data_IF_840922490819
#
_entry.id   IF_840922490819
#
_cell.length_a   1.000
_cell.length_b   1.000
_cell.length_c   1.000
_cell.angle_alpha   90.00
_cell.angle_beta   90.00
_cell.angle_gamma   90.00
#
_symmetry.space_group_name_H-M   'P 1'
#
loop_
_entity.id
_entity.type
_entity.pdbx_description
1 polymer ?
#
# COMPACT_ATOMS: atom_id res chain seq x y z
N UNK A 1 -24.17 -10.92 36.75
CA UNK A 1 -23.21 -11.91 36.73
C UNK A 1 -21.73 -11.33 36.40
N UNK A 2 -20.95 -11.60 37.55
CA UNK A 2 -19.62 -11.15 37.96
C UNK A 2 -19.26 -12.10 37.86
N UNK A 3 -17.92 -13.27 37.17
CA UNK A 3 -16.43 -12.37 37.77
C UNK A 3 -15.27 -11.65 37.24
N UNK A 4 -14.55 -10.83 38.09
CA UNK A 4 -13.27 -10.86 38.13
C UNK A 4 -12.11 -11.14 36.86
N UNK A 5 -10.84 -10.37 37.17
CA UNK A 5 -9.44 -10.68 35.74
C UNK A 5 -8.70 -11.64 36.67
N UNK A 6 -7.95 -12.20 35.36
CA UNK A 6 -6.92 -13.02 35.57
C UNK A 6 -5.39 -12.25 35.47
N UNK A 7 -4.42 -12.65 36.25
CA UNK A 7 -3.45 -12.48 36.50
C UNK A 7 -2.07 -12.96 35.44
N UNK A 8 -0.91 -12.29 35.05
CA UNK A 8 -0.15 -12.95 34.07
C UNK A 8 0.61 -13.98 34.65
N UNK A 9 0.74 -15.13 33.66
CA UNK A 9 1.92 -16.26 33.58
C UNK A 9 2.76 -15.79 33.17
N UNK A 10 3.65 -16.09 34.81
CA UNK A 10 5.31 -16.63 34.37
C UNK A 10 5.44 -17.79 34.37
N UNK A 11 6.24 -18.21 32.86
CA UNK A 11 7.26 -19.61 32.88
C UNK A 11 8.86 -19.17 31.72
N UNK A 12 9.50 -18.93 32.36
CA UNK A 12 10.32 -18.54 31.80
C UNK A 12 11.49 -20.32 32.47
N UNK A 13 12.07 -21.02 31.63
CA UNK A 13 12.47 -21.70 31.67
C UNK A 13 13.21 -22.15 31.01
N UNK A 14 14.92 -21.81 31.65
CA UNK A 14 16.35 -21.99 31.25
C UNK A 14 17.36 -22.77 32.15
N UNK A 15 17.12 -23.81 32.05
CA UNK A 15 18.63 -24.82 33.04
C UNK A 15 20.13 -23.95 32.32
N UNK A 16 21.21 -23.95 34.16
CA UNK A 16 21.82 -24.01 34.25
C UNK A 16 22.14 -24.82 35.24
N UNK A 17 23.45 -25.61 35.30
CA UNK A 17 23.99 -26.36 36.14
C UNK A 17 25.13 -25.92 36.89
N UNK A 18 25.17 -25.82 38.23
CA UNK A 18 26.09 -25.91 39.22
C UNK A 18 27.45 -25.11 39.51
N UNK A 19 27.57 -24.66 40.28
CA UNK A 19 28.34 -24.48 41.30
C UNK A 19 29.87 -25.17 41.61
N UNK A 20 30.95 -24.30 41.28
CA UNK A 20 32.21 -25.26 42.08
C UNK A 20 32.62 -24.70 43.17
N UNK A 21 33.15 -25.14 44.06
CA UNK A 21 33.73 -24.90 45.37
C UNK A 21 35.07 -24.40 45.30
N UNK A 22 35.28 -23.33 46.64
CA UNK A 22 36.98 -22.83 46.49
C UNK A 22 37.68 -23.78 47.17
N UNK A 23 38.96 -23.99 47.16
CA UNK A 23 40.10 -24.37 47.63
C UNK A 23 41.70 -23.80 47.30
N UNK A 24 42.25 -23.59 47.90
CA UNK A 24 43.69 -23.04 47.93
C UNK A 24 44.75 -24.06 47.35
N UNK A 25 45.55 -23.41 46.54
CA UNK A 25 46.79 -23.72 46.06
C UNK A 25 47.79 -22.73 45.53
N UNK A 26 49.23 -22.57 46.22
CA UNK A 26 49.91 -21.90 45.80
C UNK A 26 50.18 -22.06 44.22
N UNK A 27 50.78 -21.18 43.72
CA UNK A 27 52.05 -21.00 42.48
C UNK A 27 52.04 -19.58 42.18
N UNK A 28 53.01 -18.51 42.84
CA UNK A 28 54.10 -17.54 42.21
C UNK A 28 53.57 -17.45 40.78
N UNK A 29 53.50 -16.41 39.79
CA UNK A 29 54.22 -15.89 39.18
C UNK A 29 54.53 -14.18 39.31
N UNK A 30 55.90 -14.47 38.78
CA UNK A 30 57.04 -13.35 39.93
C UNK A 30 57.14 -12.44 38.68
N UNK A 31 56.48 -11.01 38.95
CA UNK A 31 56.90 -9.30 38.66
C UNK A 31 58.47 -9.06 38.35
N UNK A 32 58.38 -8.76 37.22
CA UNK A 32 58.92 -7.37 36.29
C UNK A 32 60.43 -7.43 37.68
N UNK A 33 61.27 -7.79 37.55
CA UNK A 33 62.66 -7.22 37.90
C UNK A 33 63.83 -6.30 37.48
N UNK A 34 64.10 -5.37 38.14
CA UNK A 34 64.46 -4.13 37.77
C UNK A 34 66.02 -4.66 37.07
N UNK A 35 66.32 -3.43 36.30
CA UNK A 35 67.94 -3.91 35.74
C UNK A 35 69.16 -3.44 37.19
N UNK A 36 69.73 -4.23 37.57
CA UNK A 36 71.33 -3.44 38.42
C UNK A 36 72.31 -4.31 38.04
N UNK A 37 73.00 -3.32 37.30
CA UNK A 37 74.59 -3.07 36.94
C UNK A 37 75.04 -3.43 38.56
N UNK A 38 76.02 -4.58 38.92
CA UNK A 38 77.05 -4.34 39.39
C UNK A 38 78.02 -5.43 39.44
N UNK A 39 79.64 -6.13 39.57
CA UNK A 39 79.94 -6.89 40.03
C UNK A 39 80.43 -8.32 39.44
N UNK A 40 81.39 -8.48 38.79
CA UNK A 40 81.58 -9.58 38.50
C UNK A 40 83.05 -9.29 38.16
N UNK A 41 84.12 -8.73 38.85
CA UNK A 41 85.79 -8.63 38.86
C UNK A 41 86.05 -10.42 39.44
N UNK A 42 87.26 -10.48 38.62
CA UNK A 42 88.11 -11.47 38.85
C UNK A 42 88.40 -13.38 38.21
N UNK A 43 87.73 -13.44 36.90
CA UNK A 43 89.34 -14.72 36.68
C UNK A 43 90.80 -14.38 36.03
N UNK A 44 91.87 -13.96 36.73
CA UNK A 44 92.86 -13.73 35.97
C UNK A 44 93.11 -15.13 35.18
N UNK A 45 93.45 -15.18 33.81
CA UNK A 45 93.53 -16.33 32.75
C UNK A 45 95.46 -15.87 33.09
N UNK A 46 96.27 -16.37 32.95
CA UNK A 46 97.89 -16.37 33.53
C UNK A 46 98.08 -16.43 32.24
N UNK A 47 98.59 -15.22 31.91
CA UNK A 47 99.96 -15.25 30.64
C UNK A 47 100.82 -16.32 31.03
N UNK A 48 100.83 -17.28 29.74
CA UNK A 48 101.37 -18.27 29.97
C UNK A 48 102.91 -17.92 29.17
N UNK A 49 103.92 -18.28 30.09
CA UNK A 49 105.43 -18.18 29.86
C UNK A 49 105.62 -19.13 28.54
N UNK A 50 106.34 -18.83 28.07
CA UNK A 50 107.52 -19.61 27.08
C UNK A 50 107.57 -21.07 27.20
N UNK A 51 106.76 -21.70 26.41
CA UNK A 51 106.73 -23.03 26.43
C UNK A 51 107.23 -23.11 24.48
N UNK A 52 108.25 -24.04 24.45
CA UNK A 52 108.42 -24.38 22.94
C UNK A 52 107.91 -24.96 22.39
N UNK A 53 107.29 -24.76 21.25
CA UNK A 53 105.81 -25.21 20.39
C UNK A 53 105.67 -26.89 20.74
N UNK A 54 104.95 -27.12 21.30
CA UNK A 54 104.33 -28.61 21.44
C UNK A 54 103.56 -28.88 19.74
N UNK A 55 104.18 -29.90 19.26
CA UNK A 55 103.99 -29.83 18.01
C UNK A 55 101.94 -30.52 17.83
N UNK A 56 101.76 -29.50 16.76
CA UNK A 56 100.04 -29.66 16.82
C UNK A 56 99.90 -31.16 16.45
N UNK A 57 99.33 -31.64 17.82
CA UNK A 57 98.28 -32.98 17.40
C UNK A 57 97.54 -32.62 16.51
N UNK A 58 97.59 -33.61 15.48
CA UNK A 58 96.84 -34.02 14.10
C UNK A 58 95.63 -34.18 14.13
N UNK A 59 95.23 -34.35 15.53
CA UNK A 59 93.57 -34.57 15.98
C UNK A 59 93.23 -32.97 16.14
N UNK A 60 94.09 -31.90 16.55
CA UNK A 60 93.19 -30.54 16.93
C UNK A 60 93.08 -29.74 16.26
N UNK A 61 93.67 -30.17 15.23
CA UNK A 61 93.84 -29.24 13.70
C UNK A 61 92.36 -28.67 13.18
N UNK A 62 92.01 -27.64 12.72
CA UNK A 62 90.69 -26.90 12.69
C UNK A 62 90.40 -27.60 11.00
N UNK A 63 88.86 -27.72 10.80
CA UNK A 63 88.21 -28.39 9.86
C UNK A 63 89.01 -28.11 8.79
N UNK A 64 89.22 -27.29 8.67
CA UNK A 64 89.84 -26.37 6.87
C UNK A 64 91.01 -27.16 6.60
N UNK A 65 92.03 -26.92 8.04
CA UNK A 65 93.26 -27.33 7.54
C UNK A 65 93.47 -28.94 7.23
N UNK A 66 92.39 -29.19 8.22
CA UNK A 66 92.49 -31.22 8.40
C UNK A 66 91.74 -31.47 6.92
N UNK A 67 91.04 -31.28 6.62
CA UNK A 67 90.21 -31.38 4.74
C UNK A 67 91.62 -31.41 4.16
N UNK A 68 92.29 -29.73 4.06
CA UNK A 68 93.41 -29.84 2.99
C UNK A 68 94.45 -30.34 3.60
N UNK A 69 94.39 -31.22 4.04
CA UNK A 69 95.40 -31.90 4.82
C UNK A 69 95.26 -33.24 4.04
N UNK A 70 93.78 -33.62 4.45
CA UNK A 70 93.74 -35.32 4.02
C UNK A 70 93.02 -35.28 2.22
N UNK A 71 92.83 -33.88 1.61
CA UNK A 71 93.05 -33.94 -0.18
C UNK A 71 94.03 -34.08 -0.14
N UNK A 72 95.30 -33.51 0.22
CA UNK A 72 96.90 -33.62 -0.07
C UNK A 72 97.52 -35.10 0.13
N UNK A 73 97.24 -35.83 0.97
CA UNK A 73 97.67 -37.00 1.84
C UNK A 73 96.79 -38.20 0.61
N UNK A 74 95.18 -38.06 0.57
CA UNK A 74 94.51 -38.60 -0.45
C UNK A 74 95.12 -38.94 -1.85
N UNK A 75 95.76 -37.63 -2.09
CA UNK A 75 96.24 -37.34 -3.38
C UNK A 75 97.51 -38.41 -3.46
N UNK A 76 98.37 -38.22 -2.68
CA UNK A 76 99.78 -39.27 -2.35
C UNK A 76 99.46 -40.37 -2.49
N UNK A 77 98.38 -40.72 -1.52
CA UNK A 77 98.41 -42.82 -1.38
C UNK A 77 98.09 -43.33 -2.05
N UNK A 78 97.63 -42.85 -3.02
CA UNK A 78 97.34 -43.81 -4.65
C UNK A 78 98.48 -43.71 -5.43
N UNK A 79 99.75 -43.03 -4.87
CA UNK A 79 100.34 -43.05 -6.12
C UNK A 79 101.33 -43.47 -4.88
N UNK A 80 101.63 -43.82 -4.17
CA UNK A 80 102.77 -44.63 -3.06
C UNK A 80 103.22 -46.10 -3.19
N UNK A 81 104.90 -46.43 -3.06
CA UNK A 81 104.58 -47.41 -3.34
C UNK A 81 104.09 -48.15 -2.07
N UNK A 82 103.68 -49.64 -2.07
CA UNK A 82 102.86 -50.40 -0.63
C UNK A 82 104.26 -50.37 0.37
N UNK A 83 104.98 -50.26 0.27
CA UNK A 83 106.17 -50.20 1.27
C UNK A 83 106.02 -49.00 2.16
N UNK A 84 105.61 -48.18 1.74
CA UNK A 84 105.97 -46.83 1.86
C UNK A 84 104.31 -46.11 2.65
N UNK A 85 103.12 -47.22 2.34
CA UNK A 85 101.82 -46.98 2.53
C UNK A 85 101.42 -47.94 4.18
N UNK A 86 101.46 -47.23 5.14
CA UNK A 86 100.26 -48.33 6.65
C UNK A 86 99.70 -49.31 6.41
N UNK A 87 99.68 -50.30 6.82
CA UNK A 87 98.30 -51.38 6.44
C UNK A 87 97.17 -50.89 6.44
N UNK A 88 96.69 -49.85 7.56
CA UNK A 88 95.60 -49.26 8.07
C UNK A 88 94.79 -48.48 6.46
N UNK A 89 96.26 -47.87 5.86
CA UNK A 89 95.44 -47.08 4.67
C UNK A 89 95.72 -47.74 3.00
N UNK A 90 96.04 -49.06 3.29
CA UNK A 90 95.52 -49.73 2.12
C UNK A 90 94.43 -50.05 1.41
N UNK A 91 93.07 -49.83 2.11
CA UNK A 91 91.91 -50.00 1.72
C UNK A 91 91.37 -48.83 1.02
N UNK A 92 92.20 -47.42 1.59
CA UNK A 92 91.96 -46.36 1.50
C UNK A 92 92.25 -45.96 0.06
N UNK A 93 93.42 -46.12 -0.19
CA UNK A 93 94.50 -46.42 -1.52
C UNK A 93 93.39 -46.51 -2.49
N UNK A 94 92.51 -47.24 -2.92
CA UNK A 94 91.91 -48.16 -3.95
C UNK A 94 90.52 -47.27 -3.62
N UNK A 95 89.91 -46.30 -2.96
CA UNK A 95 89.27 -45.50 -3.22
C UNK A 95 89.20 -45.10 -4.22
N UNK A 96 88.15 -44.32 -5.02
CA UNK A 96 88.09 -43.20 -5.84
C UNK A 96 88.33 -42.43 -5.66
N UNK A 97 89.16 -41.20 -6.34
CA UNK A 97 89.61 -39.79 -6.00
C UNK A 97 89.12 -38.93 -5.38
N UNK A 98 87.24 -38.98 -5.69
CA UNK A 98 86.38 -38.28 -4.97
C UNK A 98 85.99 -38.59 -3.63
N UNK A 99 86.09 -39.52 -3.27
CA UNK A 99 85.38 -40.45 -1.94
C UNK A 99 87.08 -40.52 -1.04
N UNK A 100 87.91 -40.55 -1.49
CA UNK A 100 89.28 -40.29 -0.62
C UNK A 100 89.59 -39.21 0.83
N UNK A 101 89.92 -38.61 0.44
CA UNK A 101 89.54 -37.52 1.24
C UNK A 101 88.37 -37.47 2.26
N UNK A 102 87.44 -37.29 1.64
CA UNK A 102 86.09 -37.53 1.94
C UNK A 102 85.84 -38.78 2.83
N UNK A 103 86.47 -39.65 2.74
CA UNK A 103 85.65 -41.04 3.74
C UNK A 103 86.88 -41.55 4.10
N UNK A 104 88.45 -41.53 3.99
CA UNK A 104 89.26 -41.68 4.78
C UNK A 104 89.96 -40.46 4.89
N UNK A 105 89.91 -39.47 5.23
CA UNK A 105 90.53 -38.30 5.62
C UNK A 105 91.05 -38.54 7.58
N UNK A 106 90.08 -39.18 7.64
CA UNK A 106 90.11 -39.18 9.69
C UNK A 106 91.56 -40.71 9.60
N UNK A 107 91.73 -41.63 8.76
CA UNK A 107 92.25 -42.67 9.05
C UNK A 107 93.86 -41.66 8.28
N UNK A 108 93.88 -41.16 7.24
CA UNK A 108 94.75 -40.40 6.48
C UNK A 108 95.48 -39.18 7.49
N UNK A 109 94.72 -38.68 7.98
CA UNK A 109 95.54 -37.66 9.02
C UNK A 109 95.91 -38.51 10.60
N UNK A 110 94.97 -39.48 10.62
CA UNK A 110 95.85 -40.45 12.04
C UNK A 110 97.09 -41.06 11.61
N UNK A 111 97.16 -41.84 10.56
CA UNK A 111 98.45 -42.38 9.97
C UNK A 111 99.74 -41.32 9.61
N UNK A 112 99.13 -39.99 9.27
CA UNK A 112 100.44 -39.02 8.94
C UNK A 112 100.61 -38.70 10.38
N UNK A 113 100.42 -38.46 11.39
CA UNK A 113 100.09 -38.23 13.07
C UNK A 113 101.05 -39.36 13.30
N UNK A 114 101.01 -40.40 13.34
CA UNK A 114 101.73 -41.98 14.12
C UNK A 114 102.68 -42.37 12.90
N UNK A 115 102.93 -42.30 11.90
CA UNK A 115 103.65 -42.54 11.04
C UNK A 115 104.70 -41.87 10.21
N UNK A 116 105.76 -41.84 11.07
CA UNK A 116 107.05 -40.62 10.52
C UNK A 116 107.66 -41.13 8.76
N UNK A 117 107.92 -42.21 8.88
CA UNK A 117 107.76 -42.51 7.14
C UNK A 117 106.57 -42.54 6.08
N UNK A 118 105.36 -42.84 6.23
CA UNK A 118 104.72 -42.13 5.90
C UNK A 118 104.37 -40.64 5.37
N UNK A 119 103.99 -40.22 6.60
CA UNK A 119 104.71 -38.48 6.37
C UNK A 119 105.33 -38.04 5.05
N UNK A 120 106.66 -38.48 5.20
CA UNK A 120 108.32 -38.34 4.59
C UNK A 120 107.31 -38.58 3.22
N UNK A 121 107.06 -39.95 2.73
CA UNK A 121 106.50 -40.51 1.39
C UNK A 121 105.81 -39.09 0.92
N UNK A 122 105.18 -38.81 1.60
CA UNK A 122 103.90 -37.80 0.98
C UNK A 122 104.27 -36.71 0.99
N UNK A 123 105.38 -35.95 1.81
CA UNK A 123 106.13 -34.93 1.60
C UNK A 123 106.64 -35.27 0.05
N UNK A 124 107.71 -36.06 0.04
CA UNK A 124 108.45 -36.33 -1.12
C UNK A 124 107.80 -36.38 -2.68
N UNK A 125 106.08 -37.17 -2.52
CA UNK A 125 105.78 -37.09 -3.54
C UNK A 125 105.06 -35.73 -3.94
N UNK A 126 105.10 -35.13 -2.90
CA UNK A 126 104.41 -33.72 -2.58
C UNK A 126 105.13 -32.61 -3.52
N UNK A 127 106.92 -32.78 -3.34
CA UNK A 127 107.80 -31.95 -4.06
C UNK A 127 107.99 -32.72 -5.38
N UNK A 128 107.62 -33.97 -5.61
CA UNK A 128 108.01 -34.12 -6.97
C UNK A 128 106.67 -34.01 -7.95
N UNK A 129 105.73 -33.98 -7.23
CA UNK A 129 104.50 -33.83 -8.14
C UNK A 129 103.39 -32.03 -8.27
N UNK A 130 103.58 -31.94 -7.05
CA UNK A 130 102.83 -30.97 -6.77
C UNK A 130 103.87 -29.46 -5.69
N UNK A 131 104.63 -29.46 -6.30
CA UNK A 131 105.33 -28.01 -5.35
C UNK A 131 104.66 -27.19 -5.02
N UNK A 132 103.98 -26.15 -5.77
CA UNK A 132 102.95 -25.00 -5.17
C UNK A 132 101.97 -25.22 -4.13
N UNK A 133 101.69 -26.16 -3.76
CA UNK A 133 100.77 -26.83 -2.68
C UNK A 133 101.66 -26.59 -0.80
N UNK A 134 103.46 -27.26 -1.19
CA UNK A 134 103.92 -27.46 -0.20
C UNK A 134 104.40 -25.86 0.10
N UNK A 135 104.13 -24.75 -0.60
CA UNK A 135 104.68 -23.48 -0.14
C UNK A 135 103.89 -22.83 1.25
N UNK A 136 104.86 -22.57 2.61
CA UNK A 136 104.29 -22.02 3.03
C UNK A 136 104.33 -20.50 3.10
N UNK A 137 104.30 -20.07 2.69
CA UNK A 137 104.20 -18.32 2.63
C UNK A 137 102.66 -18.09 1.68
N UNK A 138 102.47 -19.47 1.12
CA UNK A 138 100.94 -19.75 0.24
C UNK A 138 100.04 -18.05 0.55
N UNK A 139 99.38 -17.34 -0.15
CA UNK A 139 98.67 -15.99 0.15
C UNK A 139 97.23 -16.90 0.60
N UNK A 140 96.72 -17.59 0.56
CA UNK A 140 95.93 -18.31 1.51
C UNK A 140 96.33 -19.13 2.69
N UNK A 141 95.40 -18.52 3.61
CA UNK A 141 96.13 -18.95 5.20
C UNK A 141 95.90 -20.69 5.44
N UNK A 142 94.58 -20.81 4.99
CA UNK A 142 94.48 -22.25 5.08
C UNK A 142 95.45 -23.45 4.29
N UNK A 143 95.97 -23.14 3.04
CA UNK A 143 97.28 -23.80 2.51
C UNK A 143 98.00 -23.36 2.84
N UNK A 144 99.29 -22.16 3.55
CA UNK A 144 99.64 -21.70 4.04
C UNK A 144 100.25 -23.10 5.22
N UNK A 145 98.81 -22.43 5.84
CA UNK A 145 99.16 -23.43 7.56
C UNK A 145 98.78 -24.78 7.48
N UNK A 146 98.10 -25.54 6.03
CA UNK A 146 98.81 -26.78 6.15
C UNK A 146 100.56 -27.28 5.28
N UNK A 147 100.38 -26.56 4.50
CA UNK A 147 102.09 -26.90 4.29
C UNK A 147 103.16 -26.78 5.50
N UNK A 148 102.56 -25.84 6.26
CA UNK A 148 103.59 -25.49 7.37
C UNK A 148 103.13 -26.54 8.33
N UNK A 149 102.22 -27.63 8.43
CA UNK A 149 102.36 -27.86 9.60
C UNK A 149 102.46 -29.86 8.71
N UNK A 150 102.48 -30.18 7.68
CA UNK A 150 103.10 -31.12 6.45
C UNK A 150 104.53 -31.18 7.17
N UNK A 151 105.46 -30.11 6.41
CA UNK A 151 106.76 -30.10 7.02
C UNK A 151 107.31 -29.65 8.08
N UNK A 152 106.51 -29.67 9.02
CA UNK A 152 106.79 -29.74 10.37
C UNK A 152 107.55 -27.96 11.09
N UNK A 153 107.32 -27.32 10.31
CA UNK A 153 107.49 -25.59 10.65
C UNK A 153 107.56 -25.32 12.31
N UNK A 154 108.77 -24.92 12.45
CA UNK A 154 107.93 -24.10 14.13
C UNK A 154 106.89 -22.70 14.29
N UNK A 155 106.49 -22.68 12.82
CA UNK A 155 105.54 -21.41 12.57
C UNK A 155 104.06 -21.73 12.87
N UNK A 156 104.07 -23.73 12.31
CA UNK A 156 102.95 -24.21 12.29
C UNK A 156 101.27 -23.70 12.79
N UNK A 157 102.07 -23.71 14.37
CA UNK A 157 100.72 -23.62 15.37
C UNK A 157 100.43 -22.13 15.06
N UNK A 158 101.26 -21.57 15.40
CA UNK A 158 100.67 -20.25 14.88
C UNK A 158 99.96 -19.65 13.88
N UNK A 159 100.49 -20.29 12.86
CA UNK A 159 99.29 -20.19 11.54
C UNK A 159 98.13 -20.63 11.76
N UNK A 160 98.44 -22.32 12.61
CA UNK A 160 96.60 -22.61 12.88
C UNK A 160 95.29 -22.21 13.19
N UNK A 161 96.16 -21.47 14.21
CA UNK A 161 95.65 -20.51 15.50
C UNK A 161 95.08 -19.36 14.72
N UNK A 162 96.01 -18.90 13.62
CA UNK A 162 95.77 -17.56 12.43
C UNK A 162 94.01 -18.03 11.78
N UNK A 163 93.91 -19.37 11.28
CA UNK A 163 93.34 -19.80 10.69
C UNK A 163 91.96 -20.01 11.39
N UNK A 164 91.94 -20.80 12.73
CA UNK A 164 90.92 -21.06 13.64
C UNK A 164 90.32 -19.94 13.89
N UNK A 165 90.96 -18.62 14.07
CA UNK A 165 90.49 -17.40 14.61
C UNK A 165 89.38 -16.74 13.84
N UNK A 166 90.70 -16.75 12.69
CA UNK A 166 89.14 -16.01 11.43
C UNK A 166 88.37 -16.81 10.78
N UNK A 167 87.72 -18.38 11.39
CA UNK A 167 87.45 -18.74 11.32
C UNK A 167 85.96 -18.77 12.24
N UNK A 168 86.09 -18.32 13.28
CA UNK A 168 85.30 -18.04 14.05
C UNK A 168 84.94 -16.35 13.86
N UNK A 169 85.35 -16.03 13.22
CA UNK A 169 85.18 -14.59 13.38
C UNK A 169 84.11 -14.78 11.88
N UNK A 170 84.51 -14.95 11.23
CA UNK A 170 83.59 -15.30 9.62
C UNK A 170 82.22 -15.92 10.35
N UNK A 171 82.19 -16.58 11.18
CA UNK A 171 80.93 -17.54 11.33
C UNK A 171 80.32 -16.47 12.53
N UNK A 172 80.74 -15.60 13.35
CA UNK A 172 80.36 -14.42 14.33
C UNK A 172 79.57 -13.19 13.17
N UNK A 173 80.25 -13.02 12.10
CA UNK A 173 79.72 -12.10 11.14
C UNK A 173 78.52 -12.72 10.46
N UNK A 174 78.56 -14.40 10.36
CA UNK A 174 77.81 -14.76 9.41
C UNK A 174 75.95 -14.80 10.58
N UNK A 175 76.65 -15.19 11.76
CA UNK A 175 75.40 -15.05 12.61
C UNK A 175 74.79 -13.69 12.59
N UNK A 176 75.79 -12.75 12.88
CA UNK A 176 75.29 -11.11 13.42
C UNK A 176 74.57 -10.73 11.44
N UNK A 177 74.45 -10.91 10.78
CA UNK A 177 74.38 -10.85 9.64
C UNK A 177 72.68 -11.53 9.51
N UNK A 178 72.60 -13.10 9.51
CA UNK A 178 71.57 -13.67 10.09
C UNK A 178 70.78 -13.14 11.07
N UNK A 179 71.38 -12.51 12.17
CA UNK A 179 70.72 -11.44 13.05
C UNK A 179 69.74 -10.52 12.40
N UNK A 180 70.63 -9.98 11.68
CA UNK A 180 70.38 -8.36 11.30
C UNK A 180 69.40 -8.55 9.97
N UNK A 181 69.14 -9.65 9.24
CA UNK A 181 68.10 -9.49 8.29
C UNK A 181 66.97 -10.52 8.86
N UNK A 182 67.35 -11.18 9.81
CA UNK A 182 65.63 -11.27 10.67
C UNK A 182 65.07 -10.14 11.37
N UNK A 183 65.67 -9.13 11.86
CA UNK A 183 65.81 -7.97 12.92
C UNK A 183 64.70 -6.87 11.51
N UNK A 184 65.35 -6.77 10.28
CA UNK A 184 64.96 -6.12 9.20
C UNK A 184 63.33 -6.79 8.89
N UNK A 185 63.48 -8.04 8.25
CA UNK A 185 62.10 -8.53 8.51
C UNK A 185 60.45 -8.51 9.69
N UNK A 186 61.36 -8.42 11.01
CA UNK A 186 60.32 -8.25 11.48
C UNK A 186 60.19 -7.10 11.56
N UNK A 187 61.16 -5.85 11.71
CA UNK A 187 60.51 -4.33 11.36
C UNK A 187 59.53 -4.33 10.48
N UNK A 188 59.86 -4.76 9.28
CA UNK A 188 59.22 -4.69 7.79
C UNK A 188 57.76 -5.51 8.34
N UNK A 189 57.37 -6.22 8.97
CA UNK A 189 56.35 -6.93 9.46
C UNK A 189 55.72 -6.02 10.35
N UNK A 190 56.26 -5.66 11.05
CA UNK A 190 56.07 -4.64 12.57
C UNK A 190 54.88 -3.10 11.98
N UNK A 191 55.95 -2.98 10.95
CA UNK A 191 55.55 -1.59 9.80
C UNK A 191 54.16 -1.62 9.15
N UNK A 192 53.96 -3.29 8.39
CA UNK A 192 53.09 -3.33 7.53
C UNK A 192 51.53 -3.49 8.78
N UNK A 193 51.80 -4.50 9.95
CA UNK A 193 50.80 -4.85 10.61
C UNK A 193 49.74 -3.03 11.48
N UNK A 194 51.45 -1.54 11.48
CA UNK A 194 50.08 -0.57 12.18
C UNK A 194 49.80 -0.16 11.13
N UNK A 195 50.42 -0.39 9.66
CA UNK A 195 49.73 0.28 8.08
C UNK A 195 48.28 -0.14 8.83
N UNK A 196 48.08 -1.72 8.57
CA UNK A 196 46.87 -2.56 8.78
C UNK A 196 46.54 -1.90 10.14
N UNK A 197 46.15 -1.92 10.85
CA UNK A 197 45.91 -1.58 12.64
C UNK A 197 45.13 0.13 11.80
N UNK A 198 46.34 0.76 11.38
CA UNK A 198 45.79 2.40 11.23
C UNK A 198 44.68 2.57 10.09
N UNK A 199 44.56 1.35 9.40
CA UNK A 199 43.64 1.44 8.35
C UNK A 199 42.20 0.98 8.80
N UNK A 200 42.62 -0.07 9.32
CA UNK A 200 41.46 -0.83 10.09
C UNK A 200 40.83 0.00 11.25
N UNK A 201 41.27 0.94 12.04
CA UNK A 201 41.17 1.92 12.88
C UNK A 201 40.21 3.44 12.20
N UNK A 202 40.62 3.57 11.11
CA UNK A 202 40.08 4.47 10.29
C UNK A 202 39.07 4.45 9.73
N UNK A 203 38.68 2.98 8.95
CA UNK A 203 37.42 2.37 8.44
C UNK A 203 36.80 2.66 9.75
N UNK A 204 37.15 1.57 10.82
CA UNK A 204 36.12 1.53 11.84
C UNK A 204 35.36 2.76 12.51
N UNK A 205 36.12 4.06 12.69
CA UNK A 205 35.76 5.55 13.10
C UNK A 205 34.91 5.91 11.62
N UNK A 206 35.23 5.52 10.29
CA UNK A 206 34.37 6.13 9.35
C UNK A 206 32.86 5.24 9.86
N UNK A 207 32.85 4.05 9.59
CA UNK A 207 31.00 3.33 10.54
C UNK A 207 30.55 3.97 11.54
N UNK A 208 31.70 4.27 11.91
CA UNK A 208 30.72 5.22 13.03
C UNK A 208 30.34 6.29 12.57
N UNK A 209 31.38 7.35 12.58
CA UNK A 209 30.29 8.48 12.33
C UNK A 209 29.01 7.89 11.12
N UNK A 210 29.39 7.32 10.19
CA UNK A 210 27.94 7.44 9.45
C UNK A 210 26.98 6.87 9.99
N UNK A 211 27.24 5.68 10.86
CA UNK A 211 25.93 5.29 11.79
C UNK A 211 25.49 6.25 12.92
N UNK A 212 26.37 7.14 13.41
CA UNK A 212 25.88 8.09 14.40
C UNK A 212 25.08 9.57 13.53
N UNK A 213 25.80 9.60 12.20
CA UNK A 213 24.86 10.85 11.02
C UNK A 213 23.53 9.99 10.56
N UNK A 214 23.28 8.55 10.50
CA UNK A 214 22.33 7.86 10.24
C UNK A 214 21.19 7.98 11.73
N UNK A 215 21.93 7.79 13.07
CA UNK A 215 21.19 7.94 14.52
C UNK A 215 20.33 9.83 14.39
N UNK A 216 21.44 10.83 14.29
CA UNK A 216 20.75 11.97 14.13
C UNK A 216 19.75 12.29 13.00
N UNK A 217 20.10 11.66 11.99
CA UNK A 217 18.44 12.15 10.81
C UNK A 217 17.60 11.10 11.24
N UNK A 218 17.46 9.97 12.11
CA UNK A 218 16.45 9.29 12.27
C UNK A 218 15.43 10.05 13.75
N UNK A 219 16.58 10.44 14.51
CA UNK A 219 16.05 11.62 15.60
C UNK A 219 15.49 12.81 14.72
N UNK A 220 16.07 13.22 14.41
CA UNK A 220 15.70 14.43 13.39
C UNK A 220 14.29 14.13 12.67
N UNK A 221 13.98 13.12 11.94
CA UNK A 221 12.83 12.81 12.00
C UNK A 221 11.81 12.51 12.57
N UNK A 222 12.39 11.53 13.48
CA UNK A 222 11.62 11.59 14.66
C UNK A 222 10.62 12.60 15.25
N UNK A 223 11.58 13.25 15.50
CA UNK A 223 10.93 14.77 16.11
C UNK A 223 10.05 15.67 15.38
N UNK A 224 10.52 15.36 13.75
CA UNK A 224 9.33 15.91 13.06
C UNK A 224 7.89 15.51 12.71
N UNK A 225 8.30 14.12 13.21
CA UNK A 225 6.77 13.71 13.29
C UNK A 225 6.00 13.99 14.43
N UNK A 226 7.08 13.46 15.57
CA UNK A 226 6.46 14.21 16.95
C UNK A 226 5.70 15.63 16.65
N UNK A 227 6.30 16.84 16.21
CA UNK A 227 5.44 17.39 15.76
C UNK A 227 4.50 17.83 14.90
N UNK A 228 4.48 17.28 13.71
CA UNK A 228 3.20 16.93 12.89
C UNK A 228 2.07 15.73 13.33
N UNK A 229 2.66 15.11 14.43
CA UNK A 229 1.55 14.31 15.08
C UNK A 229 0.74 15.35 15.86
N UNK A 230 1.73 16.26 17.00
CA UNK A 230 1.05 17.25 17.74
C UNK A 230 0.02 17.93 17.39
N UNK A 231 0.74 18.66 16.27
CA UNK A 231 -0.08 20.31 15.30
C UNK A 231 -1.24 19.23 14.56
N UNK A 232 -1.67 17.75 14.31
CA UNK A 232 -2.38 17.07 13.28
C UNK A 232 -3.60 17.03 14.74
N UNK A 233 -3.01 16.46 16.31
CA UNK A 233 -3.98 16.28 16.86
C UNK A 233 -4.93 17.56 17.87
N UNK A 234 -3.90 18.23 17.44
CA UNK A 234 -3.93 19.71 17.98
C UNK A 234 -5.45 20.62 16.81
N UNK A 235 -4.96 20.31 15.68
CA UNK A 235 -5.91 20.52 14.32
C UNK A 235 -7.47 19.70 14.67
N UNK A 236 -7.40 18.61 15.18
CA UNK A 236 -8.30 17.82 14.89
C UNK A 236 -9.20 17.90 16.00
N UNK A 237 -8.29 18.75 17.26
CA UNK A 237 -9.38 19.20 18.50
C UNK A 237 -9.97 19.97 18.11
N UNK A 238 -9.51 20.95 17.24
CA UNK A 238 -10.17 22.60 17.17
C UNK A 238 -11.27 22.24 15.86
N UNK A 239 -10.95 20.96 14.80
CA UNK A 239 -12.06 21.32 14.22
C UNK A 239 -13.44 20.30 14.80
N UNK A 240 -13.67 19.46 15.98
CA UNK A 240 -14.26 18.86 16.80
C UNK A 240 -15.20 19.95 17.54
N UNK A 241 -14.04 20.87 18.48
CA UNK A 241 -14.90 21.95 18.72
C UNK A 241 -15.54 22.80 18.02
N UNK A 242 -15.29 23.21 17.00
CA UNK A 242 -15.66 24.07 16.38
C UNK A 242 -17.29 23.57 15.13
N UNK A 243 -17.30 21.80 15.10
CA UNK A 243 -18.38 21.33 14.86
C UNK A 243 -19.07 21.15 16.08
N UNK A 244 -18.68 20.95 17.02
CA UNK A 244 -19.97 21.07 18.62
C UNK A 244 -20.74 22.52 18.89
N UNK A 245 -20.07 23.43 18.28
CA UNK A 245 -20.49 24.63 18.66
C UNK A 245 -20.98 25.08 17.08
N UNK A 246 -20.67 24.83 16.03
CA UNK A 246 -21.73 24.16 14.65
C UNK A 246 -22.74 24.08 15.27
N UNK A 247 -23.10 22.59 15.31
CA UNK A 247 -23.72 21.68 15.71
C UNK A 247 -25.08 22.46 17.02
N UNK A 248 -24.55 22.87 18.11
CA UNK A 248 -25.16 23.83 19.12
C UNK A 248 -25.92 24.93 18.89
N UNK A 249 -25.32 26.00 17.74
CA UNK A 249 -25.59 26.72 17.12
C UNK A 249 -26.81 26.59 16.10
N UNK A 250 -27.01 25.48 15.47
CA UNK A 250 -27.47 24.80 14.46
C UNK A 250 -28.92 24.34 15.22
N UNK A 251 -28.70 23.50 16.34
CA UNK A 251 -30.10 23.02 17.27
C UNK A 251 -30.51 23.86 17.83
N UNK A 252 -30.06 24.94 18.73
CA UNK A 252 -30.64 26.60 18.43
C UNK A 252 -31.67 27.23 17.70
N UNK A 253 -30.92 27.29 16.05
CA UNK A 253 -31.93 27.32 15.43
C UNK A 253 -33.06 26.99 15.09
N UNK A 254 -32.94 25.17 14.91
CA UNK A 254 -33.79 24.24 14.57
C UNK A 254 -34.96 24.70 15.93
N UNK A 255 -34.41 24.71 16.97
CA UNK A 255 -35.47 24.87 17.97
C UNK A 255 -36.20 26.54 17.98
N UNK A 256 -35.71 27.32 17.73
CA UNK A 256 -36.22 28.18 17.41
C UNK A 256 -37.35 28.10 16.11
N UNK A 257 -37.08 27.65 14.84
CA UNK A 257 -37.58 27.72 13.85
C UNK A 257 -38.59 26.74 14.19
N UNK A 258 -38.57 25.44 14.49
CA UNK A 258 -39.84 24.61 14.98
C UNK A 258 -40.80 25.25 16.25
N UNK A 259 -40.49 25.75 16.92
CA UNK A 259 -41.59 26.72 18.07
C UNK A 259 -41.96 28.41 16.91
N UNK A 260 -41.33 28.53 15.94
CA UNK A 260 -42.21 29.05 15.19
C UNK A 260 -43.09 28.72 14.07
N UNK A 261 -42.86 27.10 13.62
CA UNK A 261 -43.69 26.86 13.10
C UNK A 261 -44.39 26.12 14.05
N UNK A 262 -44.40 25.78 15.21
CA UNK A 262 -45.68 25.07 15.62
C UNK A 262 -46.51 26.55 16.42
N UNK A 263 -46.16 27.93 16.43
CA UNK A 263 -46.94 28.78 16.69
C UNK A 263 -48.14 29.05 15.90
N UNK A 264 -47.23 29.19 14.08
CA UNK A 264 -48.33 29.53 13.16
C UNK A 264 -48.73 28.02 12.82
N UNK A 265 -49.14 26.75 12.89
CA UNK A 265 -49.33 25.81 12.93
C UNK A 265 -50.59 25.98 13.79
N UNK A 266 -50.79 26.61 15.29
CA UNK A 266 -51.51 26.45 16.22
C UNK A 266 -52.71 28.13 15.74
N UNK A 267 -51.71 29.24 15.26
CA UNK A 267 -52.67 30.17 14.87
C UNK A 267 -54.06 29.31 13.39
N UNK A 268 -53.00 29.16 12.60
CA UNK A 268 -54.06 28.59 11.52
C UNK A 268 -54.75 27.50 12.37
N UNK A 269 -54.43 26.45 13.41
CA UNK A 269 -56.05 25.28 13.86
C UNK A 269 -56.89 26.45 13.94
N UNK A 270 -56.36 27.53 15.40
CA UNK A 270 -57.59 28.51 15.79
C UNK A 270 -58.36 29.22 15.20
N UNK A 271 -57.51 29.72 13.86
CA UNK A 271 -58.76 30.40 12.74
C UNK A 271 -59.84 29.49 12.13
N UNK A 272 -58.87 28.47 12.03
CA UNK A 272 -59.84 27.31 11.29
C UNK A 272 -60.94 26.35 12.15
N UNK A 273 -61.13 26.76 13.62
CA UNK A 273 -61.80 26.05 14.09
C UNK A 273 -62.54 26.83 14.50
N UNK A 274 -62.29 28.40 14.74
CA UNK A 274 -63.43 29.77 15.00
C UNK A 274 -64.39 29.88 13.22
N UNK A 275 -63.25 29.33 12.18
CA UNK A 275 -64.37 29.59 10.53
C UNK A 275 -65.20 28.16 10.79
N UNK A 276 -64.52 27.12 11.24
CA UNK A 276 -65.94 26.00 11.34
C UNK A 276 -66.96 26.30 11.85
N UNK A 277 -67.12 27.04 13.52
CA UNK A 277 -67.83 27.34 14.37
C UNK A 277 -68.70 28.42 13.74
N UNK A 278 -68.33 29.14 13.29
CA UNK A 278 -69.07 30.70 12.51
C UNK A 278 -69.76 29.94 11.17
N UNK A 279 -69.40 28.59 10.65
CA UNK A 279 -70.00 28.08 9.46
C UNK A 279 -71.42 27.05 10.02
N UNK A 280 -70.96 26.40 11.16
CA UNK A 280 -72.31 25.45 11.76
C UNK A 280 -73.34 26.76 12.25
N UNK A 281 -72.74 27.90 13.37
CA UNK A 281 -73.51 28.93 13.73
C UNK A 281 -74.60 29.56 12.48
N UNK A 282 -73.89 30.04 11.19
CA UNK A 282 -74.33 30.14 9.97
C UNK A 282 -75.70 29.29 9.83
N UNK A 283 -74.78 27.73 9.75
CA UNK A 283 -76.13 26.56 9.24
C UNK A 283 -76.89 26.93 10.04
N UNK A 284 -76.53 26.60 11.33
CA UNK A 284 -77.98 26.46 12.43
C UNK A 284 -79.09 27.81 12.42
N UNK A 285 -78.40 29.03 12.40
CA UNK A 285 -78.92 30.13 12.14
C UNK A 285 -80.52 30.15 10.74
N UNK A 286 -79.62 29.45 9.33
CA UNK A 286 -80.42 29.33 8.11
C UNK A 286 -81.40 28.24 8.52
N UNK A 287 -81.07 27.31 9.09
CA UNK A 287 -81.93 26.49 9.76
C UNK A 287 -83.08 26.59 10.23
N UNK A 288 -82.95 27.47 11.89
CA UNK A 288 -83.95 27.93 12.27
C UNK A 288 -84.79 28.96 11.20
N UNK A 289 -83.87 29.88 10.64
CA UNK A 289 -84.82 30.55 9.27
C UNK A 289 -86.05 29.61 8.78
N UNK A 290 -85.30 28.34 7.98
CA UNK A 290 -86.33 27.82 6.94
C UNK A 290 -87.61 27.04 8.29
N UNK A 291 -87.28 26.52 9.28
CA UNK A 291 -87.99 26.20 10.27
C UNK A 291 -89.25 27.52 10.85
N UNK A 292 -88.57 28.33 10.78
CA UNK A 292 -89.79 29.49 11.02
C UNK A 292 -90.01 30.19 9.95
N UNK A 293 -89.49 29.92 8.55
CA UNK A 293 -90.37 30.47 7.29
C UNK A 293 -91.30 29.08 6.81
N UNK A 294 -91.14 28.13 7.82
CA UNK A 294 -92.32 26.50 7.07
C UNK A 294 -93.28 26.61 8.25
N UNK A 295 -92.86 27.22 9.60
CA UNK A 295 -93.69 27.69 10.76
C UNK A 295 -95.15 28.91 10.08
N UNK A 296 -94.45 29.39 9.64
CA UNK A 296 -95.10 30.80 8.94
C UNK A 296 -95.76 30.85 7.93
N UNK A 297 -95.57 29.68 6.77
CA UNK A 297 -95.96 29.32 6.09
C UNK A 297 -97.10 27.95 5.97
N UNK A 298 -96.92 27.10 7.49
CA UNK A 298 -98.32 26.98 7.96
C UNK A 298 -99.29 27.72 8.70
N UNK A 299 -98.86 28.61 9.57
CA UNK A 299 -99.26 29.79 9.87
C UNK A 299 -100.17 30.37 8.67
N UNK A 300 -99.85 30.40 7.67
CA UNK A 300 -100.55 31.47 6.81
C UNK A 300 -101.68 30.25 5.82
N UNK A 301 -101.01 29.28 5.69
CA UNK A 301 -102.09 28.55 5.26
C UNK A 301 -103.49 27.89 6.66
N UNK A 302 -102.93 27.85 7.78
CA UNK A 302 -104.25 28.20 8.41
C UNK A 302 -105.32 29.33 8.29
N UNK A 303 -104.54 30.26 8.39
CA UNK A 303 -105.31 31.83 8.48
C UNK A 303 -106.10 31.45 6.99
N UNK A 304 -105.46 31.12 5.66
CA UNK A 304 -106.00 31.02 4.31
C UNK A 304 -107.03 29.59 4.47
N UNK A 305 -107.07 29.02 5.64
CA UNK A 305 -107.96 27.64 5.65
C UNK A 305 -109.26 28.60 6.67
N UNK A 306 -109.20 29.49 7.48
CA UNK A 306 -109.82 30.02 8.17
C UNK A 306 -110.42 31.23 7.58
N UNK A 307 -110.05 31.83 6.39
CA UNK A 307 -110.38 32.24 5.75
C UNK A 307 -111.71 31.72 4.67
N UNK A 308 -111.01 30.28 3.99
CA UNK A 308 -111.57 29.60 3.08
C UNK A 308 -112.85 29.01 3.82
N UNK A 309 -113.00 28.50 5.26
CA UNK A 309 -114.13 28.18 5.81
C UNK A 309 -115.36 29.19 6.49
N UNK A 310 -114.24 31.05 6.53
CA UNK A 310 -115.47 32.01 6.37
C UNK A 310 -116.32 32.49 5.05
N UNK A 311 -115.33 32.23 3.88
CA UNK A 311 -115.70 32.30 2.52
C UNK A 311 -116.72 30.86 2.13
N UNK A 312 -116.33 30.09 2.54
CA UNK A 312 -116.87 28.55 2.44
C UNK A 312 -118.20 29.14 3.26
N UNK A 313 -117.81 29.52 4.18
CA UNK A 313 -119.12 29.66 5.15
C UNK A 313 -120.04 31.05 4.43
N UNK A 314 -119.89 31.67 4.13
CA UNK A 314 -120.46 32.97 3.38
C UNK A 314 -121.00 32.45 1.81
N UNK A 315 -120.20 31.40 1.19
CA UNK A 315 -120.87 30.40 0.18
C UNK A 315 -122.09 29.84 0.12
N UNK A 316 -121.55 28.85 1.20
CA UNK A 316 -123.05 27.93 1.67
C UNK A 316 -123.99 29.06 2.31
N UNK A 317 -124.24 30.15 2.52
CA UNK A 317 -125.40 31.08 2.75
C UNK A 317 -126.14 31.73 1.81
N UNK A 318 -124.61 31.77 0.44
CA UNK A 318 -125.55 32.81 -0.79
C UNK A 318 -125.46 31.80 -1.85
N UNK A 319 -125.27 30.43 -2.02
CA UNK A 319 -125.76 29.85 -2.47
C UNK A 319 -125.08 29.77 -4.00
N UNK A 320 -123.72 30.17 -3.99
CA UNK A 320 -122.86 30.24 -5.30
C UNK A 320 -122.08 28.50 -5.82
N UNK A 321 -122.40 28.07 -5.85
CA UNK A 321 -121.47 26.83 -7.44
C UNK A 321 -120.69 27.00 -8.54
N UNK A 322 -120.15 26.46 -7.98
CA UNK A 322 -119.22 25.43 -9.45
C UNK A 322 -118.47 26.07 -10.37
N UNK A 323 -117.51 25.88 -10.77
CA UNK A 323 -116.93 25.39 -12.11
C UNK A 323 -115.46 25.89 -12.82
N UNK A 324 -114.69 25.40 -13.69
CA UNK A 324 -113.80 25.09 -14.51
C UNK A 324 -112.51 24.95 -14.45
N UNK A 325 -112.18 23.92 -15.60
CA UNK A 325 -111.03 23.52 -15.09
C UNK A 325 -110.58 23.83 -16.72
N UNK A 326 -108.99 23.38 -16.70
CA UNK A 326 -108.54 23.57 -18.34
C UNK A 326 -106.94 23.72 -18.38
N UNK A 327 -106.39 23.85 -19.63
CA UNK A 327 -106.04 22.88 -20.19
C UNK A 327 -104.09 22.82 -20.84
N UNK A 328 -103.38 22.18 -20.05
CA UNK A 328 -101.68 22.04 -21.21
C UNK A 328 -101.14 20.50 -21.20
N UNK A 329 -101.58 19.43 -21.36
CA UNK A 329 -101.32 18.25 -21.32
C UNK A 329 -101.58 17.38 -22.67
N UNK A 330 -101.17 18.09 -23.51
CA UNK A 330 -101.38 17.68 -24.73
C UNK A 330 -100.93 18.26 -25.86
N UNK A 331 -99.73 17.63 -26.09
CA UNK A 331 -98.58 17.67 -27.36
C UNK A 331 -97.81 16.33 -27.14
N UNK A 332 -97.82 15.73 -28.36
CA UNK A 332 -96.66 14.38 -28.04
C UNK A 332 -96.11 14.24 -29.91
N UNK A 333 -94.93 13.91 -29.97
CA UNK A 333 -94.48 13.60 -31.37
C UNK A 333 -93.25 14.38 -31.92
N UNK A 334 -92.24 14.26 -32.00
CA UNK A 334 -91.03 14.10 -33.14
C UNK A 334 -90.12 12.79 -32.42
N UNK A 335 -90.24 11.76 -33.17
CA UNK A 335 -89.29 10.80 -33.89
C UNK A 335 -88.18 11.36 -34.33
N UNK A 336 -86.16 11.30 -33.28
CA UNK A 336 -85.64 10.72 -34.03
C UNK A 336 -84.57 10.03 -33.84
N UNK A 337 -83.95 9.06 -34.21
CA UNK A 337 -83.71 7.42 -34.10
C UNK A 337 -82.12 8.02 -34.00
N UNK A 338 -81.72 7.77 -32.70
CA UNK A 338 -80.11 7.41 -32.55
C UNK A 338 -80.42 6.82 -30.82
N UNK A 339 -80.36 5.13 -31.29
CA UNK A 339 -80.37 4.45 -30.44
C UNK A 339 -78.98 4.37 -29.47
N UNK A 340 -78.81 4.47 -28.45
CA UNK A 340 -77.58 4.08 -28.11
C UNK A 340 -76.29 3.63 -28.33
N UNK A 341 -75.19 4.28 -28.31
CA UNK A 341 -74.23 3.10 -29.12
C UNK A 341 -74.10 3.10 -30.93
N UNK A 342 -74.05 4.47 -31.44
CA UNK A 342 -74.00 4.21 -32.86
C UNK A 342 -72.27 4.85 -33.24
N UNK A 343 -71.78 4.27 -34.12
CA UNK A 343 -70.50 4.27 -34.62
C UNK A 343 -70.65 5.74 -35.47
N UNK A 344 -70.14 7.16 -34.86
CA UNK A 344 -69.53 8.10 -35.93
C UNK A 344 -68.93 7.94 -37.06
N UNK A 345 -68.76 8.06 -38.55
CA UNK A 345 -68.27 7.45 -39.40
C UNK A 345 -67.62 8.45 -40.44
N UNK A 346 -68.30 9.90 -40.26
CA UNK A 346 -68.40 11.04 -41.22
C UNK A 346 -68.65 12.41 -40.62
N UNK A 347 -67.67 13.84 -40.51
CA UNK A 347 -68.10 14.60 -40.15
C UNK A 347 -69.16 15.31 -39.96
N UNK A 348 -70.18 15.25 -41.01
CA UNK A 348 -71.58 15.75 -40.66
C UNK A 348 -72.43 14.81 -39.67
N UNK A 349 -72.03 13.39 -39.50
CA UNK A 349 -72.82 13.55 -38.17
C UNK A 349 -72.26 13.33 -36.70
N UNK A 350 -70.81 13.55 -36.66
CA UNK A 350 -70.14 14.62 -35.56
C UNK A 350 -70.53 15.61 -35.02
N UNK A 351 -70.96 16.76 -36.33
CA UNK A 351 -71.81 18.08 -35.94
C UNK A 351 -72.80 17.40 -35.53
N UNK A 352 -73.64 17.02 -36.18
CA UNK A 352 -74.93 16.78 -35.41
C UNK A 352 -74.92 16.06 -33.80
N UNK A 353 -74.18 15.42 -33.47
CA UNK A 353 -74.25 14.74 -32.19
C UNK A 353 -73.62 16.21 -31.17
N UNK A 354 -72.43 17.08 -31.61
CA UNK A 354 -71.93 18.04 -31.23
C UNK A 354 -73.10 19.12 -31.35
N UNK A 355 -74.72 19.29 -31.41
CA UNK A 355 -75.25 20.13 -31.69
C UNK A 355 -76.22 20.03 -30.93
N UNK A 356 -76.31 18.90 -29.95
CA UNK A 356 -77.40 18.18 -28.73
C UNK A 356 -76.93 19.20 -27.55
N UNK A 357 -77.85 19.71 -26.79
CA UNK A 357 -77.67 20.22 -25.72
C UNK A 357 -77.38 19.13 -24.51
N UNK A 358 -75.98 19.71 -23.77
CA UNK A 358 -75.26 19.32 -23.09
C UNK A 358 -74.93 18.14 -23.40
N UNK A 359 -73.92 17.54 -24.39
CA UNK A 359 -73.34 16.70 -25.12
C UNK A 359 -72.13 16.86 -24.24
N UNK A 360 -71.42 15.41 -24.09
CA UNK A 360 -70.15 15.50 -23.49
C UNK A 360 -69.13 14.55 -24.69
N UNK A 361 -68.13 15.32 -25.01
CA UNK A 361 -67.13 15.00 -25.86
C UNK A 361 -65.91 14.29 -24.98
N UNK A 362 -65.44 13.44 -25.63
CA UNK A 362 -64.45 12.64 -24.17
C UNK A 362 -63.17 12.90 -25.91
N UNK A 363 -62.29 13.09 -25.63
CA UNK A 363 -61.09 13.11 -26.79
C UNK A 363 -59.63 12.09 -25.94
N UNK A 364 -59.15 11.30 -26.67
CA UNK A 364 -58.08 10.25 -26.59
C UNK A 364 -57.35 11.35 -26.85
N UNK A 365 -56.47 12.26 -26.32
CA UNK A 365 -55.56 12.75 -26.35
C UNK A 365 -54.61 12.24 -27.80
N UNK A 366 -53.47 11.50 -27.39
CA UNK A 366 -52.50 10.79 -28.07
C UNK A 366 -53.16 10.08 -29.41
N UNK A 367 -54.40 9.39 -29.30
CA UNK A 367 -54.63 8.47 -30.43
C UNK A 367 -54.93 10.22 -31.17
N UNK A 368 -55.64 11.21 -30.89
CA UNK A 368 -56.00 11.75 -32.60
C UNK A 368 -55.15 12.77 -32.20
N UNK A 369 -53.60 13.41 -31.21
CA UNK A 369 -52.65 14.08 -32.18
C UNK A 369 -51.10 13.07 -33.06
N UNK A 370 -51.54 11.66 -32.83
CA UNK A 370 -50.69 11.04 -33.58
C UNK A 370 -51.39 10.61 -35.18
N UNK A 371 -52.50 10.96 -35.01
CA UNK A 371 -53.39 10.88 -36.24
C UNK A 371 -53.24 12.15 -37.36
N UNK A 372 -53.69 13.01 -36.65
CA UNK A 372 -53.72 14.49 -37.65
C UNK A 372 -52.14 15.06 -37.49
N UNK A 373 -51.18 14.97 -36.36
CA UNK A 373 -49.70 15.71 -36.76
C UNK A 373 -48.67 15.04 -35.80
N UNK A 374 -48.44 14.05 -36.66
CA UNK A 374 -47.10 12.93 -35.62
C UNK A 374 -45.98 13.47 -35.76
N UNK A 375 -45.81 14.47 -37.26
CA UNK A 375 -44.25 15.10 -37.10
C UNK A 375 -43.90 16.39 -36.14
N UNK A 376 -44.96 16.54 -34.88
CA UNK A 376 -44.74 17.18 -33.54
C UNK A 376 -44.34 16.88 -32.56
N UNK A 377 -43.11 17.36 -31.49
CA UNK A 377 -42.77 16.69 -30.45
C UNK A 377 -44.07 16.80 -29.53
N UNK A 378 -44.23 15.90 -28.83
CA UNK A 378 -45.40 15.44 -27.81
C UNK A 378 -46.12 16.56 -27.10
N UNK A 379 -44.95 18.08 -26.60
CA UNK A 379 -45.45 19.26 -25.96
C UNK A 379 -46.33 19.74 -26.52
N UNK A 380 -45.77 20.31 -27.97
CA UNK A 380 -46.57 20.48 -29.10
C UNK A 380 -47.73 20.26 -29.66
N UNK A 381 -47.72 18.97 -29.93
CA UNK A 381 -48.93 17.93 -30.33
C UNK A 381 -50.11 18.28 -29.21
N UNK A 382 -49.93 18.30 -28.02
CA UNK A 382 -50.91 18.40 -26.86
C UNK A 382 -51.07 20.25 -26.92
N UNK A 383 -50.51 21.30 -27.03
CA UNK A 383 -50.71 22.39 -26.73
C UNK A 383 -51.67 22.64 -28.02
N UNK A 384 -51.19 22.13 -29.10
CA UNK A 384 -52.07 22.26 -30.62
C UNK A 384 -53.70 21.67 -30.40
N UNK A 385 -53.34 20.40 -30.08
CA UNK A 385 -54.97 20.12 -29.51
C UNK A 385 -55.40 20.67 -28.60
N UNK A 386 -55.21 21.18 -27.66
CA UNK A 386 -56.33 22.05 -26.70
C UNK A 386 -56.81 23.19 -27.20
N UNK A 387 -55.83 23.91 -27.97
CA UNK A 387 -56.03 25.38 -28.81
C UNK A 387 -56.90 24.63 -29.73
N UNK A 388 -57.08 23.81 -30.66
CA UNK A 388 -58.39 23.37 -31.95
C UNK A 388 -59.21 23.10 -30.55
N UNK A 389 -59.34 22.29 -29.79
CA UNK A 389 -60.47 21.52 -29.35
C UNK A 389 -61.34 22.87 -28.29
N UNK A 390 -60.74 24.15 -27.82
CA UNK A 390 -61.27 24.88 -27.25
C UNK A 390 -61.94 25.88 -28.27
N UNK A 391 -61.21 26.20 -29.42
CA UNK A 391 -62.21 26.60 -30.53
C UNK A 391 -63.22 26.11 -31.01
N UNK A 392 -63.00 24.94 -30.65
CA UNK A 392 -64.37 23.96 -31.34
C UNK A 392 -65.78 23.89 -29.99
N UNK A 393 -64.56 23.86 -28.76
CA UNK A 393 -65.86 24.32 -27.67
C UNK A 393 -66.47 25.41 -27.19
N UNK A 394 -65.76 26.48 -28.08
CA UNK A 394 -66.29 27.88 -27.90
C UNK A 394 -67.70 28.06 -29.11
N UNK A 395 -67.19 26.89 -30.01
CA UNK A 395 -68.59 27.21 -31.16
C UNK A 395 -70.04 26.08 -31.14
N UNK A 396 -69.75 25.03 -30.25
CA UNK A 396 -70.70 24.09 -29.61
C UNK A 396 -70.64 24.06 -28.59
N UNK A 397 -72.04 23.91 -27.90
CA UNK A 397 -72.28 23.47 -26.11
C UNK A 397 -71.97 22.53 -25.98
N UNK A 398 -71.21 21.91 -26.37
CA UNK A 398 -70.01 20.54 -26.20
C UNK A 398 -69.35 20.84 -24.75
N UNK A 399 -69.34 19.97 -23.75
CA UNK A 399 -68.65 19.83 -22.45
C UNK A 399 -67.53 18.78 -23.32
N UNK A 400 -66.17 19.38 -23.33
CA UNK A 400 -64.66 18.50 -23.92
C UNK A 400 -64.00 18.28 -22.76
N UNK A 401 -63.64 16.74 -22.28
CA UNK A 401 -62.72 16.89 -21.81
C UNK A 401 -61.87 16.10 -22.61
N UNK A 402 -59.82 16.02 -22.62
CA UNK A 402 -59.23 15.64 -23.37
C UNK A 402 -58.30 14.79 -22.48
N UNK A 403 -58.31 13.47 -22.33
CA UNK A 403 -57.23 12.76 -21.73
C UNK A 403 -56.03 12.16 -21.81
N UNK A 404 -55.05 12.69 -21.90
CA UNK A 404 -53.47 12.24 -21.71
C UNK A 404 -53.13 11.19 -21.21
N UNK A 405 -52.47 10.07 -22.13
CA UNK A 405 -51.33 9.20 -21.27
C UNK A 405 -50.53 9.92 -20.21
N UNK A 406 -50.31 9.62 -19.27
CA UNK A 406 -49.42 9.93 -17.73
C UNK A 406 -47.87 9.66 -18.07
N UNK A 407 -47.49 8.75 -18.75
CA UNK A 407 -45.85 8.36 -18.90
C UNK A 407 -44.73 9.50 -19.40
N UNK A 408 -44.62 10.24 -19.22
CA UNK A 408 -43.56 11.15 -19.37
C UNK A 408 -43.72 12.63 -19.18
N UNK A 409 -44.60 13.67 -18.28
CA UNK A 409 -44.64 14.63 -18.16
C UNK A 409 -44.43 15.35 -17.15
N UNK A 410 -43.63 15.89 -17.06
CA UNK A 410 -42.83 16.71 -15.92
C UNK A 410 -43.47 18.39 -15.58
N UNK A 411 -44.67 19.10 -16.64
CA UNK A 411 -44.97 20.36 -16.11
C UNK A 411 -46.47 20.35 -16.47
N UNK A 412 -47.56 20.29 -15.94
CA UNK A 412 -48.96 20.50 -16.34
C UNK A 412 -48.73 22.08 -16.83
N UNK A 413 -49.47 22.49 -18.12
CA UNK A 413 -49.38 23.32 -18.48
C UNK A 413 -50.28 24.70 -18.06
N UNK A 414 -49.63 26.12 -17.53
CA UNK A 414 -50.05 26.72 -16.34
C UNK A 414 -51.13 27.70 -16.73
N UNK A 415 -51.95 27.13 -17.65
CA UNK A 415 -53.18 27.92 -18.07
C UNK A 415 -53.75 26.90 -19.39
N UNK A 416 -55.08 26.44 -19.00
CA UNK A 416 -55.82 25.64 -19.59
C UNK A 416 -56.97 26.83 -19.77
N UNK A 417 -56.95 26.62 -21.64
CA UNK A 417 -57.89 27.80 -22.04
C UNK A 417 -59.48 26.96 -21.46
N UNK A 418 -60.25 28.36 -21.29
CA UNK A 418 -61.90 28.02 -20.76
C UNK A 418 -62.55 27.51 -22.17
N UNK A 419 -63.04 26.67 -21.74
CA UNK A 419 -64.45 25.37 -22.32
C UNK A 419 -63.88 23.58 -22.16
N UNK A 420 -62.30 23.51 -22.04
CA UNK A 420 -61.84 22.28 -22.08
C UNK A 420 -61.39 21.70 -21.28
N UNK A 421 -61.69 20.41 -20.00
CA UNK A 421 -61.26 20.17 -19.24
C UNK A 421 -59.96 19.03 -19.73
N UNK A 422 -58.50 19.11 -19.27
CA UNK A 422 -57.38 18.19 -19.72
C UNK A 422 -57.12 17.57 -18.57
N UNK A 423 -57.19 16.52 -18.53
CA UNK A 423 -56.97 15.19 -17.51
C UNK A 423 -55.48 14.63 -17.95
N UNK A 424 -54.72 13.90 -17.41
CA UNK A 424 -53.42 13.08 -16.95
C UNK A 424 -53.74 11.71 -16.43
N UNK A 425 -53.14 10.82 -16.90
CA UNK A 425 -53.55 9.64 -16.54
C UNK A 425 -52.75 9.17 -15.41
N UNK A 426 -52.74 9.00 -13.78
CA UNK A 426 -51.49 8.28 -12.79
C UNK A 426 -50.89 7.73 -14.04
N UNK A 427 -49.33 7.69 -13.08
CA UNK A 427 -48.04 6.46 -13.54
C UNK A 427 -48.97 5.30 -13.12
N UNK A 428 -48.95 4.54 -14.51
CA UNK A 428 -49.45 3.20 -14.64
C UNK A 428 -50.73 2.62 -14.87
N UNK A 429 -51.47 3.94 -15.21
CA UNK A 429 -52.92 3.75 -15.34
C UNK A 429 -53.11 4.12 -16.94
N UNK A 430 -53.80 3.41 -18.20
CA UNK A 430 -53.39 3.70 -19.58
C UNK A 430 -54.70 4.90 -19.48
N UNK A 431 -54.85 5.56 -20.50
CA UNK A 431 -55.67 6.63 -20.68
C UNK A 431 -57.49 5.99 -21.39
N UNK A 432 -56.89 4.82 -21.73
CA UNK A 432 -58.24 4.05 -21.90
C UNK A 432 -58.86 3.83 -20.86
N UNK A 433 -58.28 3.28 -19.81
CA UNK A 433 -59.17 2.74 -18.20
C UNK A 433 -59.61 4.25 -18.05
N UNK A 434 -59.01 5.27 -17.55
CA UNK A 434 -59.67 6.83 -17.56
C UNK A 434 -61.09 6.95 -18.01
N UNK A 435 -60.98 7.21 -19.84
CA UNK A 435 -61.71 7.24 -20.47
C UNK A 435 -63.01 6.09 -20.24
N UNK A 436 -62.79 4.98 -20.23
CA UNK A 436 -63.86 4.14 -19.55
C UNK A 436 -64.54 4.35 -18.58
N UNK A 437 -63.80 4.89 -17.41
CA UNK A 437 -63.98 5.49 -16.08
C UNK A 437 -64.99 6.52 -16.36
N UNK A 438 -64.79 7.58 -16.60
CA UNK A 438 -65.66 8.50 -17.26
C UNK A 438 -66.57 8.05 -18.06
N UNK A 439 -66.85 7.43 -18.74
CA UNK A 439 -67.87 7.46 -19.55
C UNK A 439 -68.83 6.60 -18.79
N UNK A 440 -68.30 5.57 -17.98
CA UNK A 440 -69.28 4.54 -17.13
C UNK A 440 -69.69 5.66 -15.49
N UNK A 441 -69.21 6.75 -15.22
CA UNK A 441 -69.36 7.88 -14.38
C UNK A 441 -70.30 8.75 -14.58
N UNK A 442 -70.95 8.72 -16.01
CA UNK A 442 -71.96 9.77 -16.62
C UNK A 442 -73.39 9.41 -16.05
N UNK A 443 -74.22 10.41 -16.18
CA UNK A 443 -75.70 10.04 -15.76
C UNK A 443 -76.27 9.28 -16.86
N UNK A 444 -77.25 8.11 -17.00
CA UNK A 444 -77.70 7.72 -18.21
C UNK A 444 -78.78 8.38 -18.66
N UNK A 445 -78.63 8.81 -20.11
CA UNK A 445 -78.90 9.70 -20.80
C UNK A 445 -78.55 10.97 -21.34
N UNK A 446 -77.66 10.99 -21.08
CA UNK A 446 -76.51 12.29 -21.59
C UNK A 446 -75.94 11.96 -23.03
N UNK A 447 -75.88 12.84 -24.12
CA UNK A 447 -75.28 12.08 -25.53
C UNK A 447 -73.92 12.13 -24.61
N UNK A 448 -73.10 11.06 -25.40
CA UNK A 448 -71.93 11.31 -25.01
C UNK A 448 -70.86 10.68 -26.73
N UNK A 449 -69.48 11.72 -27.09
CA UNK A 449 -69.45 11.39 -28.20
C UNK A 449 -67.86 10.82 -27.17
N UNK A 450 -67.02 9.60 -27.87
CA UNK A 450 -65.65 9.32 -27.56
C UNK A 450 -64.92 9.51 -28.87
N UNK A 451 -64.11 10.40 -29.15
CA UNK A 451 -62.96 10.50 -30.16
C UNK A 451 -61.46 9.56 -29.48
N UNK A 452 -62.01 8.23 -30.46
CA UNK A 452 -60.55 7.27 -30.10
C UNK A 452 -61.00 6.25 -31.54
N UNK A 453 -59.44 6.18 -32.13
CA UNK A 453 -59.05 5.38 -33.46
C UNK A 453 -58.85 3.82 -32.38
N UNK A 454 -58.65 3.35 -31.45
CA UNK A 454 -58.55 2.20 -30.56
C UNK A 454 -60.01 1.37 -30.75
N UNK A 455 -59.23 0.60 -31.21
CA UNK A 455 -61.32 -0.56 -31.39
C UNK A 455 -61.34 -0.77 -30.21
N UNK A 456 -60.64 -1.55 -29.00
CA UNK A 456 -60.90 -2.00 -27.85
C UNK A 456 -61.66 -1.12 -26.85
N UNK A 457 -61.19 0.48 -27.51
CA UNK A 457 -61.67 1.32 -26.37
C UNK A 457 -63.22 2.01 -27.15
N UNK A 458 -62.85 1.48 -28.74
CA UNK A 458 -64.61 2.48 -28.88
C UNK A 458 -65.26 1.21 -28.78
N UNK A 459 -65.12 -0.33 -28.34
CA UNK A 459 -66.21 -1.02 -28.49
C UNK A 459 -66.42 -1.05 -26.97
N UNK A 460 -66.01 -0.87 -26.04
CA UNK A 460 -66.62 -0.82 -24.92
C UNK A 460 -67.18 0.75 -24.29
N UNK A 461 -66.85 1.65 -24.96
CA UNK A 461 -67.60 2.43 -24.70
C UNK A 461 -68.98 2.99 -25.45
N UNK A 462 -68.89 1.98 -27.07
CA UNK A 462 -70.06 1.88 -27.51
C UNK A 462 -70.80 0.62 -26.30
N UNK A 463 -70.99 -0.44 -25.97
CA UNK A 463 -71.27 -0.88 -24.80
C UNK A 463 -72.23 -0.38 -23.77
N UNK A 464 -71.52 0.75 -23.38
CA UNK A 464 -71.93 1.99 -22.11
C UNK A 464 -72.82 2.92 -23.13
N UNK A 465 -73.12 2.61 -24.26
CA UNK A 465 -73.96 3.97 -24.58
C UNK A 465 -73.69 5.01 -25.10
N UNK A 466 -72.07 5.15 -25.26
CA UNK A 466 -70.86 6.53 -25.66
C UNK A 466 -71.18 6.14 -27.21
N UNK A 467 -71.10 6.97 -28.02
CA UNK A 467 -70.79 7.34 -29.10
C UNK A 467 -69.33 7.38 -29.96
N UNK A 468 -68.59 6.05 -30.40
CA UNK A 468 -67.52 6.04 -30.87
C UNK A 468 -66.93 7.11 -32.07
N UNK A 469 -65.93 8.00 -32.24
CA UNK A 469 -65.78 8.48 -33.47
C UNK A 469 -64.48 8.25 -33.62
N UNK A 470 -64.30 8.06 -34.91
CA UNK A 470 -62.34 7.66 -35.03
C UNK A 470 -61.85 9.12 -35.18
N UNK A 471 -60.50 9.44 -34.72
CA UNK A 471 -60.08 9.93 -34.86
C UNK A 471 -59.59 11.16 -35.60
N UNK A 472 -59.55 10.12 -36.81
CA UNK A 472 -59.34 11.17 -38.24
C UNK A 472 -60.93 11.75 -38.62
N UNK A 473 -61.65 11.41 -38.55
CA UNK A 473 -63.01 12.04 -38.14
C UNK A 473 -63.06 13.47 -37.14
N UNK A 474 -62.66 13.43 -36.19
CA UNK A 474 -62.35 15.00 -35.42
C UNK A 474 -61.17 15.76 -35.98
N UNK A 475 -60.41 14.76 -36.05
CA UNK A 475 -58.83 15.99 -36.85
C UNK A 475 -59.73 16.60 -38.02
N UNK A 476 -60.47 16.08 -39.12
CA UNK A 476 -60.83 16.57 -40.57
C UNK A 476 -62.09 17.81 -39.86
N UNK A 477 -62.55 17.37 -38.90
CA UNK A 477 -63.63 18.41 -37.74
C UNK A 477 -62.39 19.66 -37.40
N UNK A 478 -61.53 19.55 -37.01
CA UNK A 478 -60.36 20.15 -36.35
C UNK A 478 -59.55 21.23 -37.15
N UNK A 479 -59.69 20.65 -38.66
CA UNK A 479 -59.01 21.50 -39.76
C UNK A 479 -60.04 22.19 -40.31
N UNK A 480 -61.42 22.32 -40.15
CA UNK A 480 -61.84 23.13 -40.68
C UNK A 480 -61.96 24.53 -39.35
N UNK A 481 -61.88 24.56 -38.48
CA UNK A 481 -62.02 25.28 -37.24
C UNK A 481 -61.33 26.54 -37.75
#
# INVERSE_FOLDING_TARGET
>A
MQPQPVEPDETGDAVGPSAVPARAGEATVGTVGTVNTADAAGAADTVDAAGAPEPATWSALPDAVRERIAELAAAAVAKLPVADVPRQLRPVAKFAPAKRAKLGGTALLAALGDSAQFRTAVIEWLREHRTDVLDPNAAESVSAAAAAVLLGESGAAGRVRLVAKNAEETALRAERDAALARNQRLEAELAELRLELEQARGAAENVRGEREAEVEKLLRRLREQGVQLRQAKDAAEAARDEADRGGAARAVELEALNAQLGRERQRVATERARAERASADAEIARQSAREAREADEVRLALLIDTIDGAVSGLRRELALGDRGARPADMVRGVTSGLGPGGRIQDVPALDRHLALPNVHLIVDGYNVTKTGYPELALADQRDRLIHQLSALAARTAAEVTVVFDGAGVLSVPAAVPRGVRVLFSDRGVLADDVIRALVAAEPKGRPMVVATSDRAVADSVRAAGAHPAPSAVLVSRLGRV
#
